data_IF_534313873556
#
_entry.id   IF_534313873556
#
_cell.length_a   1.000
_cell.length_b   1.000
_cell.length_c   1.000
_cell.angle_alpha   90.00
_cell.angle_beta   90.00
_cell.angle_gamma   90.00
#
_symmetry.space_group_name_H-M   'P 1'
#
loop_
_entity.id
_entity.type
_entity.pdbx_description
1 polymer ?
#
# COMPACT_ATOMS: atom_id res chain seq x y z
N UNK A 1 -25.40 -20.13 -2.37
CA UNK A 1 -25.09 -19.54 -3.42
C UNK A 1 -25.47 -20.33 -4.50
N UNK A 2 -26.55 -21.14 -4.38
CA UNK A 2 -27.03 -22.08 -5.24
C UNK A 2 -28.43 -21.80 -6.50
N UNK A 3 -28.62 -20.32 -5.63
CA UNK A 3 -30.06 -20.10 -6.01
C UNK A 3 -30.29 -18.88 -6.80
N UNK A 4 -28.51 -18.08 -7.46
CA UNK A 4 -28.42 -17.35 -8.65
C UNK A 4 -28.28 -17.87 -9.43
N UNK A 5 -29.42 -17.54 -10.20
CA UNK A 5 -29.93 -17.71 -11.66
C UNK A 5 -28.76 -16.79 -12.75
N UNK A 6 -28.76 -17.67 -13.54
CA UNK A 6 -27.66 -17.07 -14.65
C UNK A 6 -28.24 -15.60 -15.01
N UNK A 7 -29.17 -15.33 -15.39
CA UNK A 7 -30.16 -14.04 -15.73
C UNK A 7 -30.10 -13.05 -14.57
N UNK A 8 -29.24 -13.52 -13.30
CA UNK A 8 -29.31 -11.98 -12.33
C UNK A 8 -27.84 -11.83 -12.37
N UNK A 9 -26.84 -12.40 -12.76
CA UNK A 9 -25.51 -12.32 -12.92
C UNK A 9 -25.13 -10.57 -13.50
N UNK A 10 -24.81 -9.89 -12.76
CA UNK A 10 -24.63 -8.18 -13.68
C UNK A 10 -23.05 -9.14 -13.73
N UNK A 11 -22.75 -8.95 -15.07
CA UNK A 11 -21.31 -8.84 -15.74
C UNK A 11 -20.39 -6.94 -15.31
N UNK A 12 -19.52 -7.42 -14.83
CA UNK A 12 -18.71 -6.22 -14.91
C UNK A 12 -17.52 -6.29 -15.19
N UNK A 13 -16.56 -4.86 -15.52
CA UNK A 13 -15.07 -5.78 -15.79
C UNK A 13 -14.60 -4.51 -14.55
N UNK A 14 -13.11 -4.79 -14.30
CA UNK A 14 -12.75 -4.52 -13.19
C UNK A 14 -11.48 -4.04 -13.66
N UNK A 15 -11.29 -2.44 -13.36
CA UNK A 15 -10.03 -1.73 -13.80
C UNK A 15 -9.34 -1.36 -12.90
N UNK A 16 -8.13 -1.66 -12.90
CA UNK A 16 -6.81 -1.25 -12.29
C UNK A 16 -6.50 0.37 -12.54
N UNK A 17 -6.02 1.53 -11.69
CA UNK A 17 -5.91 2.85 -12.10
C UNK A 17 -5.37 2.86 -10.71
N UNK A 18 -4.32 4.03 -11.00
CA UNK A 18 -3.05 4.37 -9.80
C UNK A 18 -4.60 5.54 -8.95
N UNK A 19 -3.88 5.19 -7.64
CA UNK A 19 -4.60 6.67 -6.57
C UNK A 19 -4.75 7.85 -7.28
N UNK A 20 -5.92 8.45 -7.26
CA UNK A 20 -5.80 9.80 -7.43
C UNK A 20 -5.43 10.96 -7.03
N UNK A 21 -4.43 11.58 -8.07
CA UNK A 21 -3.43 12.61 -7.10
C UNK A 21 -4.04 14.16 -7.13
N UNK A 22 -3.59 14.61 -6.01
CA UNK A 22 -4.03 16.02 -6.60
C UNK A 22 -3.50 16.60 -7.70
N UNK A 23 -1.54 16.99 -7.83
CA UNK A 23 -0.71 16.89 -8.75
C UNK A 23 -0.73 15.78 -9.75
N UNK A 24 -1.14 15.75 -11.18
CA UNK A 24 -0.92 14.39 -11.86
C UNK A 24 0.27 14.36 -12.95
N UNK A 25 0.88 15.64 -12.57
CA UNK A 25 2.54 16.06 -12.90
C UNK A 25 3.60 15.55 -11.74
N UNK A 26 3.23 15.25 -10.47
CA UNK A 26 4.25 14.62 -9.58
C UNK A 26 3.57 13.68 -8.83
N UNK A 27 3.49 12.49 -9.22
CA UNK A 27 2.59 10.99 -8.70
C UNK A 27 3.73 10.48 -7.53
N UNK A 28 2.51 10.64 -6.68
CA UNK A 28 3.24 10.02 -5.10
C UNK A 28 2.31 9.02 -4.53
N UNK A 29 2.82 8.21 -4.59
CA UNK A 29 2.09 7.11 -3.82
C UNK A 29 2.64 6.13 -2.60
N UNK A 30 1.92 6.07 -1.64
CA UNK A 30 2.20 5.66 -0.55
C UNK A 30 2.58 4.05 -0.26
N UNK A 31 4.15 3.13 -0.18
CA UNK A 31 4.52 2.10 -0.45
C UNK A 31 4.31 1.68 1.06
N UNK A 32 3.47 0.74 0.65
CA UNK A 32 2.75 -0.38 2.22
C UNK A 32 3.06 -1.96 1.96
N UNK A 33 3.29 -2.25 2.39
CA UNK A 33 3.49 -3.79 2.55
C UNK A 33 4.30 -4.57 4.11
N UNK A 34 4.25 -5.64 4.42
CA UNK A 34 4.84 -6.12 5.88
C UNK A 34 6.28 -6.08 5.47
N UNK A 35 7.26 -5.86 7.12
CA UNK A 35 8.38 -5.70 6.79
C UNK A 35 9.33 -7.05 7.62
N UNK A 36 10.20 -7.12 7.28
CA UNK A 36 10.82 -8.33 8.28
C UNK A 36 11.77 -7.51 8.64
N UNK A 37 11.89 -7.69 10.69
CA UNK A 37 12.64 -7.22 11.19
C UNK A 37 13.48 -8.26 11.91
N UNK A 38 15.11 -8.07 12.10
CA UNK A 38 15.81 -8.92 12.92
C UNK A 38 15.85 -7.71 13.68
N UNK A 39 15.85 -8.83 15.43
CA UNK A 39 16.05 -8.11 16.56
C UNK A 39 17.38 -8.61 16.89
N UNK A 40 18.25 -7.68 17.51
CA UNK A 40 19.35 -8.22 18.47
C UNK A 40 19.15 -8.54 19.51
N UNK A 41 19.16 -9.98 19.96
CA UNK A 41 18.66 -10.47 21.47
C UNK A 41 19.29 -10.88 22.09
N UNK A 42 20.37 -10.31 21.86
CA UNK A 42 21.74 -10.91 22.80
C UNK A 42 22.60 -12.57 22.96
N UNK A 43 21.83 -13.29 21.83
CA UNK A 43 22.50 -14.65 21.46
C UNK A 43 23.00 -14.07 19.95
N UNK A 44 23.70 -14.55 19.66
CA UNK A 44 24.65 -14.32 18.30
C UNK A 44 23.75 -15.61 17.51
N UNK A 45 23.81 -16.45 17.83
CA UNK A 45 23.50 -18.07 16.80
C UNK A 45 21.77 -17.48 16.40
N UNK A 46 21.08 -16.77 17.39
CA UNK A 46 19.71 -17.00 17.28
C UNK A 46 19.65 -15.41 16.30
N UNK A 47 20.72 -14.37 16.59
CA UNK A 47 20.38 -13.55 15.29
C UNK A 47 20.96 -14.25 14.36
N UNK A 48 21.76 -14.93 13.73
CA UNK A 48 22.18 -15.14 12.94
C UNK A 48 21.36 -16.42 12.05
N UNK A 49 21.07 -16.78 12.57
CA UNK A 49 19.72 -17.64 12.44
C UNK A 49 18.90 -16.81 11.82
N UNK A 50 18.23 -16.09 12.26
CA UNK A 50 16.87 -14.71 11.96
C UNK A 50 17.55 -13.97 10.85
N UNK A 51 18.55 -13.47 10.52
CA UNK A 51 19.51 -13.50 9.55
C UNK A 51 19.05 -14.43 8.42
N UNK A 52 19.76 -15.55 8.38
CA UNK A 52 19.71 -16.73 7.05
C UNK A 52 18.64 -17.16 6.87
N UNK A 53 17.72 -16.69 8.26
CA UNK A 53 15.94 -16.85 7.89
C UNK A 53 15.39 -16.02 6.74
N UNK A 54 15.78 -14.93 6.71
CA UNK A 54 15.82 -12.98 6.24
C UNK A 54 16.48 -13.43 4.72
N UNK A 55 17.64 -13.80 4.35
CA UNK A 55 17.69 -14.01 3.00
C UNK A 55 17.34 -15.39 2.40
N UNK A 56 16.69 -16.60 3.16
CA UNK A 56 15.90 -17.30 2.86
C UNK A 56 14.58 -16.39 1.73
N UNK A 57 14.16 -15.98 2.54
CA UNK A 57 13.06 -14.86 2.10
C UNK A 57 13.15 -13.99 0.95
N UNK A 58 14.59 -13.64 0.70
CA UNK A 58 14.78 -12.58 -0.41
C UNK A 58 15.53 -13.63 -1.49
N UNK A 59 15.45 -14.80 -1.71
CA UNK A 59 15.59 -16.05 -2.93
C UNK A 59 14.57 -15.94 -4.02
N UNK A 60 14.94 -15.77 -5.25
CA UNK A 60 13.91 -15.60 -6.13
C UNK A 60 12.85 -16.36 -6.22
N UNK A 61 12.76 -17.62 -5.79
CA UNK A 61 11.79 -18.75 -6.06
C UNK A 61 10.64 -17.96 -4.57
N UNK A 62 11.49 -18.22 -3.29
CA UNK A 62 10.15 -17.51 -2.28
C UNK A 62 9.80 -16.02 -2.88
N UNK A 63 10.60 -15.18 -3.31
CA UNK A 63 9.77 -13.81 -3.18
C UNK A 63 8.82 -14.31 -4.91
N UNK A 64 9.23 -15.00 -5.24
CA UNK A 64 8.09 -15.42 -6.86
C UNK A 64 6.71 -15.79 -5.88
N UNK A 65 6.81 -17.03 -5.62
CA UNK A 65 6.08 -17.53 -4.79
C UNK A 65 5.13 -16.84 -4.26
N UNK A 66 5.62 -16.03 -3.43
CA UNK A 66 4.92 -15.42 -2.48
C UNK A 66 3.68 -14.07 -3.34
N UNK A 67 4.71 -13.86 -4.03
CA UNK A 67 3.79 -12.53 -5.21
C UNK A 67 2.73 -13.19 -5.97
N UNK A 68 2.78 -14.42 -6.26
CA UNK A 68 1.62 -14.91 -6.92
C UNK A 68 0.42 -15.21 -5.75
N UNK A 69 0.89 -15.70 -4.55
CA UNK A 69 -0.45 -15.40 -3.72
C UNK A 69 -1.36 -14.58 -3.45
N UNK A 70 -0.27 -13.05 -2.98
CA UNK A 70 -1.37 -12.16 -2.45
C UNK A 70 -1.79 -11.01 -3.58
N UNK A 71 -0.40 -11.11 -4.46
CA UNK A 71 -0.71 -9.83 -5.36
C UNK A 71 0.71 -8.87 -5.24
N UNK A 72 1.46 -9.13 -4.24
CA UNK A 72 2.66 -8.33 -3.80
C UNK A 72 3.52 -8.74 -5.10
N UNK A 73 4.69 -7.22 -4.80
CA UNK A 73 5.60 -7.65 -5.73
C UNK A 73 6.97 -8.06 -5.32
N UNK A 74 7.71 -8.65 -6.12
CA UNK A 74 9.31 -9.23 -5.38
C UNK A 74 10.04 -7.71 -5.32
N UNK A 75 10.47 -7.67 -4.20
CA UNK A 75 11.08 -6.78 -3.35
C UNK A 75 12.88 -6.60 -3.91
N UNK A 76 13.05 -7.37 -5.02
CA UNK A 76 14.71 -7.64 -6.13
C UNK A 76 14.44 -7.30 -7.17
N UNK A 77 15.23 -6.37 -7.54
CA UNK A 77 15.28 -6.77 -9.09
C UNK A 77 15.61 -7.73 -9.92
N UNK A 78 16.23 -8.35 -8.89
CA UNK A 78 16.56 -10.15 -9.95
C UNK A 78 15.98 -10.66 -9.84
N UNK A 79 14.52 -10.80 -8.57
CA UNK A 79 13.42 -11.46 -8.85
C UNK A 79 12.54 -11.14 -9.74
N UNK A 80 12.68 -9.93 -9.92
CA UNK A 80 11.85 -8.81 -10.61
C UNK A 80 12.04 -8.87 -12.51
N UNK A 81 13.07 -9.25 -12.48
CA UNK A 81 13.79 -9.71 -13.97
C UNK A 81 13.81 -10.81 -14.29
N UNK A 82 13.42 -11.97 -13.47
CA UNK A 82 13.53 -13.40 -14.15
C UNK A 82 12.51 -13.85 -14.80
N UNK A 83 13.54 -15.27 -15.74
CA UNK A 83 12.22 -15.39 -16.33
C UNK A 83 10.98 -15.88 -15.68
N UNK A 84 11.13 -16.57 -14.42
CA UNK A 84 10.03 -17.26 -14.11
C UNK A 84 8.95 -16.24 -13.48
N UNK A 85 9.54 -14.99 -13.38
CA UNK A 85 8.13 -13.61 -12.83
C UNK A 85 7.86 -13.50 -14.30
N UNK A 86 8.55 -13.04 -15.40
CA UNK A 86 8.23 -12.70 -16.52
C UNK A 86 6.76 -13.54 -17.04
N UNK A 87 7.09 -15.02 -17.21
CA UNK A 87 6.53 -15.60 -17.28
C UNK A 87 4.88 -15.68 -16.60
N UNK A 88 4.88 -15.37 -15.24
CA UNK A 88 4.09 -14.98 -14.40
C UNK A 88 3.11 -13.87 -14.88
N UNK A 89 3.97 -12.67 -15.36
CA UNK A 89 2.97 -11.42 -16.12
C UNK A 89 2.50 -11.48 -17.42
N UNK A 90 3.16 -12.47 -18.20
CA UNK A 90 2.33 -12.83 -19.48
C UNK A 90 1.32 -13.60 -19.21
N UNK A 91 0.56 -14.14 -18.48
CA UNK A 91 -0.33 -14.55 -18.22
C UNK A 91 -1.94 -13.78 -18.10
N UNK A 92 -1.14 -12.28 -18.23
CA UNK A 92 -2.51 -11.27 -17.79
C UNK A 92 -3.66 -11.95 -18.94
N UNK A 93 -4.89 -11.63 -18.75
CA UNK A 93 -6.04 -11.74 -19.52
C UNK A 93 -6.24 -13.75 -19.59
N UNK A 94 -5.38 -14.70 -18.84
CA UNK A 94 -5.86 -15.42 -18.85
C UNK A 94 -6.86 -15.74 -17.64
N UNK A 95 -8.19 -16.46 -18.07
CA UNK A 95 -9.24 -16.29 -17.04
C UNK A 95 -9.15 -17.35 -16.09
N UNK A 96 -8.30 -17.45 -15.27
CA UNK A 96 -7.83 -17.80 -14.19
C UNK A 96 -7.89 -17.58 -12.94
N UNK A 97 -8.81 -17.50 -11.55
CA UNK A 97 -8.80 -16.71 -10.61
C UNK A 97 -7.90 -15.58 -10.09
N UNK A 98 -8.68 -14.42 -10.79
CA UNK A 98 -8.46 -13.03 -10.97
C UNK A 98 -6.70 -12.77 -11.31
N UNK A 99 -6.52 -13.35 -12.18
CA UNK A 99 -5.09 -13.06 -12.96
C UNK A 99 -4.51 -11.93 -13.69
N UNK A 100 -5.73 -11.52 -14.52
CA UNK A 100 -5.98 -10.40 -15.01
C UNK A 100 -6.05 -9.01 -13.95
N UNK A 101 -6.79 -9.12 -12.61
CA UNK A 101 -6.86 -8.21 -11.82
C UNK A 101 -5.42 -7.74 -11.26
N UNK A 102 -4.84 -8.98 -10.86
CA UNK A 102 -3.62 -8.87 -10.12
C UNK A 102 -2.82 -8.82 -10.76
N UNK A 103 -2.13 -9.24 -11.95
CA UNK A 103 -1.95 -8.87 -13.38
C UNK A 103 -1.40 -7.43 -13.38
N UNK A 104 -2.20 -6.63 -13.57
CA UNK A 104 -2.66 -5.12 -14.19
C UNK A 104 -2.34 -4.43 -12.95
N UNK A 105 -2.74 -5.36 -11.90
CA UNK A 105 -1.99 -4.25 -10.28
C UNK A 105 -0.70 -4.26 -10.00
N UNK A 106 -0.11 -5.75 -10.63
CA UNK A 106 1.34 -5.74 -10.15
C UNK A 106 2.40 -4.75 -10.97
N UNK A 107 1.59 -4.71 -12.48
CA UNK A 107 2.71 -3.73 -13.51
C UNK A 107 2.27 -2.72 -13.37
N UNK A 108 1.08 -2.28 -12.67
CA UNK A 108 0.38 -0.81 -12.28
C UNK A 108 2.00 -0.50 -11.48
N UNK A 109 2.02 -0.92 -9.94
CA UNK A 109 3.05 -0.74 -9.43
C UNK A 109 4.35 -0.71 -9.59
N UNK A 110 4.64 -1.68 -10.42
CA UNK A 110 6.27 -1.72 -11.03
C UNK A 110 6.52 -0.54 -12.25
N UNK A 111 5.27 -0.32 -12.47
CA UNK A 111 5.90 0.90 -13.30
C UNK A 111 5.85 2.19 -12.75
N UNK A 112 5.39 2.31 -11.53
CA UNK A 112 5.32 3.40 -10.89
C UNK A 112 6.84 3.27 -9.62
N UNK A 113 7.34 2.53 -9.55
CA UNK A 113 8.16 2.09 -8.41
C UNK A 113 8.76 3.37 -7.78
N UNK A 114 9.32 4.13 -9.20
CA UNK A 114 9.50 5.79 -8.72
C UNK A 114 9.26 6.24 -8.31
N UNK A 115 7.71 6.57 -8.01
CA UNK A 115 6.73 7.48 -7.26
C UNK A 115 6.22 6.95 -6.38
N UNK A 116 7.02 6.19 -5.81
CA UNK A 116 6.42 5.80 -4.51
C UNK A 116 7.24 6.59 -3.32
N UNK A 117 7.02 6.30 -1.95
CA UNK A 117 7.82 6.99 -1.04
C UNK A 117 7.00 5.86 0.27
N UNK A 118 8.24 5.90 1.28
CA UNK A 118 7.70 5.35 2.76
C UNK A 118 8.00 6.69 3.47
N UNK A 119 6.78 6.45 4.43
CA UNK A 119 6.50 7.37 5.59
C UNK A 119 7.42 7.28 6.42
N UNK A 120 8.14 8.42 6.73
CA UNK A 120 9.04 8.39 7.76
C UNK A 120 8.49 7.95 9.60
N UNK A 121 9.26 7.33 10.12
CA UNK A 121 9.03 6.75 11.48
C UNK A 121 9.93 7.45 12.40
N UNK A 122 9.59 8.01 13.19
CA UNK A 122 9.66 9.08 14.47
C UNK A 122 8.74 9.02 15.53
N UNK A 123 9.62 9.06 16.81
CA UNK A 123 9.03 9.37 17.94
C UNK A 123 7.64 10.67 17.45
N UNK A 124 6.65 9.95 17.44
CA UNK A 124 5.38 10.71 17.61
C UNK A 124 4.31 10.68 15.59
N UNK A 125 5.18 9.70 15.33
CA UNK A 125 4.67 9.37 13.94
C UNK A 125 3.10 9.04 14.29
N UNK A 126 2.17 8.13 15.09
CA UNK A 126 1.56 8.22 15.04
C UNK A 126 0.70 9.46 15.65
N UNK A 127 0.55 9.71 16.06
CA UNK A 127 -0.13 11.14 16.83
C UNK A 127 -0.12 12.04 15.58
N UNK A 128 1.00 12.27 14.66
CA UNK A 128 0.79 12.97 13.35
C UNK A 128 -0.08 12.44 12.72
N UNK A 129 -0.40 10.98 12.18
CA UNK A 129 -1.26 10.56 11.48
C UNK A 129 -2.72 10.50 11.85
N UNK A 130 -3.29 10.25 13.36
CA UNK A 130 -4.23 10.41 14.12
C UNK A 130 -4.47 12.18 13.54
N UNK A 131 -3.67 13.32 13.92
CA UNK A 131 -3.77 14.11 13.86
C UNK A 131 -4.77 14.75 12.43
N UNK A 132 -3.77 14.15 11.50
CA UNK A 132 -3.98 14.18 10.11
C UNK A 132 -5.62 13.53 9.81
N UNK A 133 -6.20 12.51 10.63
CA UNK A 133 -7.30 11.78 10.30
C UNK A 133 -8.37 12.90 10.96
N UNK A 134 -8.29 13.36 12.47
CA UNK A 134 -8.85 14.33 12.76
C UNK A 134 -9.24 15.79 12.14
N UNK A 135 -8.25 16.49 11.37
CA UNK A 135 -8.30 17.45 10.58
C UNK A 135 -9.47 16.96 9.33
N UNK A 136 -8.89 15.96 8.41
CA UNK A 136 -10.22 15.27 7.75
C UNK A 136 -11.53 15.26 8.23
N UNK A 137 -11.87 14.46 9.57
CA UNK A 137 -12.98 14.33 9.85
C UNK A 137 -13.36 15.98 10.46
N UNK A 138 -13.39 16.04 11.13
CA UNK A 138 -13.44 17.48 11.68
C UNK A 138 -14.20 18.10 10.41
N UNK A 139 -13.84 18.97 9.16
CA UNK A 139 -13.40 19.30 8.14
C UNK A 139 -15.34 18.83 7.33
N UNK A 140 -14.79 17.41 7.00
CA UNK A 140 -16.10 16.80 6.78
C UNK A 140 -17.49 16.85 7.48
N UNK A 141 -17.38 16.85 9.09
CA UNK A 141 -18.74 17.08 9.77
C UNK A 141 -18.73 18.04 9.80
N UNK A 142 -18.01 19.38 9.38
CA UNK A 142 -19.03 20.70 9.41
C UNK A 142 -19.11 21.37 8.14
N UNK A 143 -18.56 20.73 6.96
CA UNK A 143 -19.46 20.69 5.61
C UNK A 143 -20.69 19.95 5.62
N UNK A 144 -20.90 19.05 6.38
CA UNK A 144 -21.96 17.97 6.38
C UNK A 144 -23.18 18.85 7.13
N UNK A 145 -22.63 19.67 8.27
CA UNK A 145 -23.57 20.40 8.80
C UNK A 145 -23.50 22.12 8.28
N UNK A 146 -23.65 22.10 7.15
CA UNK A 146 -22.77 23.63 6.28
C UNK A 146 -22.49 24.52 7.24
N UNK A 147 -21.36 24.33 7.79
CA UNK A 147 -20.69 24.98 8.71
C UNK A 147 -20.02 25.84 7.42
N UNK A 148 -19.42 27.12 8.01
CA UNK A 148 -18.43 27.97 7.20
C UNK A 148 -17.45 27.17 7.57
N UNK A 149 -16.58 26.81 6.44
CA UNK A 149 -15.37 26.39 6.33
C UNK A 149 -14.46 26.92 5.76
N UNK A 150 -13.75 28.13 6.07
CA UNK A 150 -13.09 29.35 5.63
C UNK A 150 -11.76 28.98 6.08
N UNK A 151 -10.49 30.14 5.81
CA UNK A 151 -9.30 29.68 6.06
C UNK A 151 -8.64 30.29 7.33
N UNK A 152 -9.67 31.10 8.42
CA UNK A 152 -10.10 31.13 9.75
C UNK A 152 -10.45 30.17 10.76
N UNK A 153 -11.50 29.24 10.09
CA UNK A 153 -11.96 28.06 10.39
C UNK A 153 -10.66 27.30 10.35
N UNK A 154 -10.06 26.52 9.37
CA UNK A 154 -8.89 25.96 8.98
C UNK A 154 -7.80 26.61 10.48
N UNK A 155 -7.34 27.76 9.60
CA UNK A 155 -6.20 28.02 11.01
C UNK A 155 -6.68 27.25 12.23
N UNK A 156 -7.77 28.26 13.33
CA UNK A 156 -8.11 27.57 14.26
C UNK A 156 -8.16 26.27 14.82
N UNK A 157 -8.60 25.43 13.44
CA UNK A 157 -8.73 23.61 13.49
C UNK A 157 -7.14 23.20 13.70
N UNK A 158 -6.41 24.05 12.73
CA UNK A 158 -5.42 23.35 12.78
C UNK A 158 -4.65 23.51 14.08
N UNK A 159 -4.66 24.51 14.80
CA UNK A 159 -4.04 24.83 16.09
C UNK A 159 -4.69 24.40 17.67
N UNK A 160 -5.83 23.87 17.32
CA UNK A 160 -6.71 23.37 18.05
C UNK A 160 -6.04 21.48 18.05
N UNK A 161 -5.87 20.66 16.83
CA UNK A 161 -5.44 20.03 16.78
C UNK A 161 -3.83 19.55 16.55
N UNK A 162 -2.99 20.49 16.45
CA UNK A 162 -1.51 20.71 17.10
C UNK A 162 -1.61 20.40 18.82
N UNK A 163 -2.30 21.46 19.08
CA UNK A 163 -2.32 21.50 20.61
C UNK A 163 -2.58 20.30 21.57
N UNK A 164 -3.67 19.56 20.68
CA UNK A 164 -4.45 18.64 20.97
C UNK A 164 -3.37 17.02 21.29
N UNK A 165 -2.23 17.03 20.06
CA UNK A 165 -1.80 15.86 19.83
C UNK A 165 0.03 16.10 20.51
N UNK A 166 0.49 17.62 20.53
CA UNK A 166 1.45 17.57 21.04
C UNK A 166 2.45 17.75 19.86
N UNK A 167 2.55 18.23 18.98
CA UNK A 167 2.64 18.44 18.08
C UNK A 167 3.58 19.91 17.44
N UNK A 168 3.86 20.54 18.73
CA UNK A 168 4.60 21.61 18.59
C UNK A 168 6.08 21.94 19.03
#
# INVERSE_FOLDING_TARGET
LSDISADKLVEFETAVMPIPQFDPDHLQMISQGPSVCVFNKGDPQEVLASWLFTQYLLTNNVQIAYSETEGYVPVTSMAQGSDEYLDYLSREGQDVAHYDVKIKAVKMLLANSDNTFVTPVYNGSASLRDAAGQLIENVTKSVRRKETVDDAYMDKLFSDVTSLYRLD
#
